data_IF_882989230041
#
_entry.id   IF_882989230041
#
_cell.length_a   1.000
_cell.length_b   1.000
_cell.length_c   1.000
_cell.angle_alpha   90.00
_cell.angle_beta   90.00
_cell.angle_gamma   90.00
#
_symmetry.space_group_name_H-M   'P 1'
#
loop_
_entity.id
_entity.type
_entity.pdbx_description
1 polymer ?
#
# COMPACT_ATOMS: atom_id res chain seq x y z
N UNK A 1 -6.60 -0.49 24.28
CA UNK A 1 -5.28 -0.25 23.64
C UNK A 1 -4.43 0.79 23.96
N UNK A 2 -3.33 0.67 24.26
CA UNK A 2 -2.78 1.65 25.10
C UNK A 2 -2.55 3.13 24.03
N UNK A 3 -2.44 4.44 24.41
CA UNK A 3 -1.89 5.36 23.57
C UNK A 3 -0.70 5.06 22.53
N UNK A 4 0.13 4.52 22.88
CA UNK A 4 1.45 4.26 22.61
C UNK A 4 1.08 2.97 20.79
N UNK A 5 0.13 2.04 21.34
CA UNK A 5 0.43 1.32 19.81
C UNK A 5 -0.85 1.99 19.56
N UNK A 6 -2.22 3.07 19.84
CA UNK A 6 -2.64 3.35 18.56
C UNK A 6 -1.80 4.51 17.88
N UNK A 7 -0.63 5.10 18.33
CA UNK A 7 0.16 6.21 17.80
C UNK A 7 0.91 5.13 16.61
N UNK A 8 1.57 4.09 17.16
CA UNK A 8 2.40 3.22 16.04
C UNK A 8 1.36 2.54 14.96
N UNK A 9 0.45 2.23 15.59
CA UNK A 9 -0.96 1.64 14.29
C UNK A 9 -1.01 3.76 13.07
N UNK A 10 -1.62 4.96 13.93
CA UNK A 10 -1.17 5.54 12.80
C UNK A 10 -0.22 6.34 12.00
N UNK A 11 0.83 5.97 12.84
CA UNK A 11 2.40 6.41 12.07
C UNK A 11 2.36 5.33 10.37
N UNK A 12 2.27 4.00 10.89
CA UNK A 12 2.17 3.13 9.91
C UNK A 12 1.46 3.23 8.91
N UNK A 13 -0.17 3.72 8.95
CA UNK A 13 -1.02 3.71 8.16
C UNK A 13 -0.60 5.21 7.26
N UNK A 14 0.11 6.31 7.56
CA UNK A 14 0.57 7.74 7.89
C UNK A 14 2.17 6.89 6.32
N UNK A 15 2.53 6.15 7.31
CA UNK A 15 4.21 5.90 6.01
C UNK A 15 3.40 5.31 5.26
N UNK A 16 2.53 4.31 5.28
CA UNK A 16 2.12 3.76 3.82
C UNK A 16 1.19 4.92 3.15
N UNK A 17 0.41 5.64 3.31
CA UNK A 17 -0.24 6.50 2.14
C UNK A 17 1.00 7.51 1.51
N UNK A 18 1.97 7.50 2.23
CA UNK A 18 3.02 8.15 1.73
C UNK A 18 3.42 7.58 0.65
N UNK A 19 4.16 5.98 0.98
CA UNK A 19 4.96 5.33 0.09
C UNK A 19 3.42 5.07 -1.00
N UNK A 20 2.47 4.73 -0.66
CA UNK A 20 1.63 4.76 -1.73
C UNK A 20 1.45 5.97 -2.60
N UNK A 21 1.50 7.12 -2.33
CA UNK A 21 1.43 8.35 -3.08
C UNK A 21 2.49 7.79 -4.26
N UNK A 22 3.72 7.94 -3.49
CA UNK A 22 5.56 7.94 -4.63
C UNK A 22 4.86 7.06 -5.64
N UNK A 23 4.56 5.37 -5.16
CA UNK A 23 4.24 4.64 -6.32
C UNK A 23 3.90 5.15 -7.33
N UNK A 24 2.21 5.48 -6.79
CA UNK A 24 1.05 6.47 -7.63
C UNK A 24 2.16 7.18 -8.85
N UNK A 25 2.75 7.73 -8.25
CA UNK A 25 3.45 8.91 -8.85
C UNK A 25 4.54 8.28 -10.21
N UNK A 26 5.17 7.52 -9.81
CA UNK A 26 5.78 6.88 -10.45
C UNK A 26 5.34 5.71 -11.84
N UNK A 27 4.18 4.97 -11.05
CA UNK A 27 2.98 4.78 -12.30
C UNK A 27 2.54 5.52 -13.48
N UNK A 28 2.24 6.88 -13.34
CA UNK A 28 1.62 7.80 -14.07
C UNK A 28 2.57 8.19 -14.65
N UNK A 29 4.13 8.61 -14.00
CA UNK A 29 5.41 8.98 -14.95
C UNK A 29 5.67 7.68 -16.10
N UNK A 30 5.85 6.50 -15.58
CA UNK A 30 5.98 5.41 -16.78
C UNK A 30 4.59 5.56 -17.93
N UNK A 31 3.63 5.61 -17.49
CA UNK A 31 2.26 5.47 -18.29
C UNK A 31 2.66 6.61 -19.52
N UNK A 32 2.80 7.70 -18.86
CA UNK A 32 3.21 8.89 -19.77
C UNK A 32 4.70 8.38 -20.84
N UNK A 33 5.57 7.89 -20.29
CA UNK A 33 6.63 7.63 -20.94
C UNK A 33 6.03 6.47 -22.31
N UNK A 34 5.15 5.17 -21.82
CA UNK A 34 4.37 4.81 -22.86
C UNK A 34 4.19 5.53 -23.68
N UNK A 35 3.04 6.56 -23.27
CA UNK A 35 2.31 7.49 -24.21
C UNK A 35 2.88 7.90 -25.22
N UNK A 36 4.07 7.96 -24.87
CA UNK A 36 5.45 9.45 -25.90
C UNK A 36 6.38 8.82 -26.24
N UNK A 37 6.40 7.35 -26.51
CA UNK A 37 7.62 6.92 -26.85
C UNK A 37 7.31 6.37 -28.24
N UNK A 38 7.80 6.64 -29.32
CA UNK A 38 7.78 5.65 -30.37
C UNK A 38 8.45 4.62 -30.64
N UNK A 39 9.42 4.26 -30.01
CA UNK A 39 10.39 3.36 -29.72
C UNK A 39 9.72 1.87 -28.75
N UNK A 40 9.70 0.49 -29.88
CA UNK A 40 8.48 -0.61 -29.27
C UNK A 40 9.35 -1.02 -28.08
N UNK A 41 11.01 -1.39 -28.55
CA UNK A 41 11.36 -1.50 -27.45
C UNK A 41 11.45 -1.09 -26.42
N UNK A 42 12.09 0.22 -26.57
CA UNK A 42 12.02 1.20 -24.94
C UNK A 42 10.52 1.17 -24.34
N UNK A 43 9.41 0.99 -25.33
CA UNK A 43 7.87 0.80 -24.52
C UNK A 43 7.78 -0.59 -23.99
N UNK A 44 8.46 -1.78 -24.31
CA UNK A 44 8.23 -3.16 -24.13
C UNK A 44 9.29 -2.73 -22.50
N UNK A 45 10.47 -2.59 -22.39
CA UNK A 45 10.78 -2.02 -21.21
C UNK A 45 10.16 -1.69 -20.13
N UNK A 46 9.88 -0.30 -20.50
CA UNK A 46 9.31 0.71 -19.55
C UNK A 46 7.46 -0.44 -19.03
N UNK A 47 7.38 -1.38 -20.13
CA UNK A 47 5.85 -1.71 -19.28
C UNK A 47 6.39 -3.17 -18.70
N UNK A 48 7.73 -3.19 -18.35
CA UNK A 48 8.23 -4.61 -17.62
C UNK A 48 8.13 -3.70 -15.88
N UNK A 49 8.82 -2.50 -16.14
CA UNK A 49 9.04 -1.38 -14.86
C UNK A 49 7.63 -1.55 -14.65
N UNK A 50 6.47 -0.87 -15.60
CA UNK A 50 5.11 -0.36 -14.84
C UNK A 50 4.38 -1.95 -13.72
N UNK A 51 4.40 -2.96 -14.69
CA UNK A 51 3.75 -4.19 -13.95
C UNK A 51 4.88 -4.39 -12.46
N UNK A 52 5.65 -4.20 -12.08
CA UNK A 52 6.91 -3.89 -11.19
C UNK A 52 6.69 -3.17 -9.74
N UNK A 53 5.74 -1.86 -10.59
CA UNK A 53 5.48 -1.45 -9.74
C UNK A 53 3.96 -1.07 -9.40
N UNK A 54 3.35 -2.09 -10.16
CA UNK A 54 1.44 -2.46 -10.09
C UNK A 54 2.01 -3.43 -9.21
N UNK A 55 2.74 -4.24 -8.66
CA UNK A 55 2.90 -5.52 -7.73
C UNK A 55 3.42 -5.05 -6.55
N UNK A 56 4.32 -4.04 -6.12
CA UNK A 56 4.69 -3.16 -5.46
C UNK A 56 3.34 -2.38 -4.12
N UNK A 57 2.49 -1.67 -5.38
CA UNK A 57 1.09 -1.14 -5.09
C UNK A 57 0.08 -1.79 -4.47
N UNK A 58 0.01 -3.13 -5.39
CA UNK A 58 -0.61 -4.48 -4.71
C UNK A 58 -0.22 -5.42 -2.77
N UNK A 59 0.70 -5.11 -3.58
CA UNK A 59 1.65 -5.66 -1.65
C UNK A 59 1.67 -4.55 -0.69
N UNK A 60 1.44 -3.03 -0.59
CA UNK A 60 1.38 -1.97 -0.09
C UNK A 60 -0.08 -2.07 0.33
N UNK A 61 -0.95 -2.36 -0.51
CA UNK A 61 -2.72 -2.44 -0.02
C UNK A 61 -2.32 -3.62 0.63
N UNK A 62 -2.17 -5.37 0.47
CA UNK A 62 -2.10 -5.74 1.18
C UNK A 62 -2.02 -5.72 2.45
N UNK A 63 -0.91 -4.90 2.91
CA UNK A 63 0.01 -4.29 4.09
C UNK A 63 -1.63 -3.94 5.53
N UNK A 64 -1.99 -3.20 4.75
CA UNK A 64 -3.30 -2.89 5.59
C UNK A 64 -4.43 -3.70 6.13
N UNK A 65 -5.05 -3.97 4.94
CA UNK A 65 -6.08 -5.52 5.14
C UNK A 65 -5.40 -6.27 6.33
N UNK A 66 -4.03 -6.68 6.02
CA UNK A 66 -3.30 -7.62 7.26
C UNK A 66 -3.29 -6.40 8.88
N UNK A 67 -3.40 -5.16 8.81
CA UNK A 67 -3.16 -4.51 9.53
C UNK A 67 -4.63 -3.93 10.33
N UNK A 68 -5.59 -3.81 9.53
CA UNK A 68 -7.10 -3.43 9.84
C UNK A 68 -7.16 -4.68 10.45
N UNK A 69 -7.32 -6.09 9.83
CA UNK A 69 -7.54 -7.70 10.44
C UNK A 69 -7.29 -7.67 12.02
N UNK A 70 -6.17 -6.99 12.52
CA UNK A 70 -4.99 -7.09 13.57
C UNK A 70 -6.34 -6.32 14.62
N UNK A 71 -6.74 -5.22 13.97
CA UNK A 71 -7.60 -3.86 15.10
C UNK A 71 -8.64 -4.65 15.13
N UNK A 72 -9.38 -5.34 14.04
CA UNK A 72 -10.61 -5.86 14.19
C UNK A 72 -10.89 -6.86 14.91
N UNK A 73 -9.87 -8.07 15.08
CA UNK A 73 -9.30 -9.10 15.70
C UNK A 73 -8.94 -8.77 17.57
N UNK A 74 -8.30 -7.73 18.03
CA UNK A 74 -7.84 -7.14 19.08
C UNK A 74 -9.54 -6.25 20.08
N UNK A 75 -10.25 -6.22 19.00
CA UNK A 75 -11.90 -5.70 19.55
C UNK A 75 -12.77 -6.43 19.81
N UNK A 76 -12.39 -7.35 18.75
CA UNK A 76 -13.15 -9.04 19.03
C UNK A 76 -12.99 -9.44 20.52
N UNK A 77 -11.81 -9.33 20.32
CA UNK A 77 -11.28 -10.18 21.86
C UNK A 77 -11.37 -9.62 23.18
N UNK A 78 -11.34 -8.41 23.25
CA UNK A 78 -11.73 -7.26 23.78
C UNK A 78 -12.94 -7.28 24.27
N UNK A 79 -14.28 -7.83 23.52
CA UNK A 79 -15.24 -7.46 23.58
C UNK A 79 -15.74 -8.73 24.54
N UNK A 80 -15.30 -10.25 23.71
CA UNK A 80 -15.66 -11.22 24.54
C UNK A 80 -14.94 -11.72 26.32
N UNK A 81 -14.32 -10.88 26.52
CA UNK A 81 -13.61 -10.74 27.79
C UNK A 81 -14.69 -9.83 28.59
N UNK A 82 -14.78 -8.90 28.25
CA UNK A 82 -15.99 -8.32 29.61
C UNK A 82 -16.90 -8.33 29.57
N UNK A 83 -17.80 -9.65 28.25
CA UNK A 83 -18.95 -9.90 28.58
C UNK A 83 -18.77 -11.67 29.20
N UNK A 84 -18.15 -11.53 29.47
CA UNK A 84 -17.43 -12.60 30.75
C UNK A 84 -17.73 -12.81 32.27
#
# INVERSE_FOLDING_TARGET
MDAANQALLERAKRARSVSRSLVTKQINKLENEINNSADKTTVHEIYVQLISKYEELSTLDKEVESLINIESLEDEILTREISR
#
